data_IF_215796329884
#
_entry.id   IF_215796329884
#
_cell.length_a   1.000
_cell.length_b   1.000
_cell.length_c   1.000
_cell.angle_alpha   90.00
_cell.angle_beta   90.00
_cell.angle_gamma   90.00
#
_symmetry.space_group_name_H-M   'P 1'
#
loop_
_entity.id
_entity.type
_entity.pdbx_description
1 polymer ?
#
# COMPACT_ATOMS: atom_id res chain seq x y z
N UNK A 1 41.92 -22.89 -0.14
CA UNK A 1 42.45 -21.94 0.61
C UNK A 1 41.48 -21.33 1.38
N UNK A 2 42.20 -21.27 2.69
CA UNK A 2 41.22 -20.26 3.97
C UNK A 2 41.74 -18.93 4.12
N UNK A 3 40.68 -17.66 4.33
CA UNK A 3 40.95 -16.42 4.48
C UNK A 3 39.70 -16.35 4.86
N UNK A 4 39.60 -16.68 6.64
CA UNK A 4 39.80 -15.09 7.55
C UNK A 4 38.99 -14.29 7.80
N UNK A 5 38.25 -13.98 8.98
CA UNK A 5 36.90 -13.23 9.44
C UNK A 5 37.98 -11.78 9.93
N UNK A 6 36.77 -10.96 9.71
CA UNK A 6 37.33 -9.25 10.42
C UNK A 6 35.92 -9.02 10.42
N UNK A 7 35.31 -9.08 12.07
CA UNK A 7 34.35 -8.65 12.21
C UNK A 7 34.89 -7.28 13.58
N UNK A 8 34.23 -6.24 13.08
CA UNK A 8 34.63 -4.80 13.81
C UNK A 8 33.42 -4.71 14.53
N UNK A 9 34.26 -5.01 16.13
CA UNK A 9 32.98 -4.36 16.75
C UNK A 9 33.15 -3.27 17.89
N UNK A 10 31.97 -1.84 17.46
CA UNK A 10 32.19 -0.75 18.19
C UNK A 10 31.51 -0.42 19.36
N UNK A 11 32.19 -0.74 20.28
CA UNK A 11 32.14 0.09 21.88
C UNK A 11 31.79 1.19 22.16
N UNK A 12 30.56 1.88 22.59
CA UNK A 12 30.35 3.34 23.25
C UNK A 12 30.25 2.89 24.61
N UNK A 13 30.88 3.96 25.26
CA UNK A 13 30.86 4.34 26.86
C UNK A 13 30.42 5.37 26.91
N UNK A 14 29.73 5.73 27.77
CA UNK A 14 29.35 6.71 29.09
C UNK A 14 29.97 8.23 28.71
N UNK A 15 28.57 9.03 29.38
CA UNK A 15 28.50 9.69 30.11
C UNK A 15 27.72 10.22 31.14
N UNK A 16 27.66 9.76 32.59
CA UNK A 16 26.88 10.08 33.22
C UNK A 16 27.32 11.52 34.12
N UNK A 17 26.27 12.34 34.74
CA UNK A 17 26.52 13.06 35.61
C UNK A 17 24.94 13.85 36.26
N UNK A 18 25.08 12.83 37.82
CA UNK A 18 25.11 14.01 38.98
C UNK A 18 23.81 14.29 39.58
N UNK A 19 23.31 14.53 40.55
CA UNK A 19 23.44 14.22 41.82
C UNK A 19 22.74 14.90 42.63
N UNK A 20 22.16 13.88 43.31
CA UNK A 20 22.03 14.00 45.00
C UNK A 20 20.80 15.08 45.73
N UNK A 21 20.77 14.56 46.96
CA UNK A 21 20.34 15.44 48.20
C UNK A 21 18.83 15.85 48.89
N UNK A 22 18.27 14.51 49.46
CA UNK A 22 17.38 14.91 50.32
C UNK A 22 18.23 15.72 51.95
N UNK A 23 17.91 16.32 52.43
CA UNK A 23 17.69 16.49 54.04
C UNK A 23 16.49 17.06 54.92
N UNK A 24 15.24 16.76 55.59
CA UNK A 24 14.77 17.80 56.34
C UNK A 24 15.19 18.28 57.23
N UNK A 25 14.39 19.51 57.57
CA UNK A 25 13.70 19.88 59.12
C UNK A 25 13.37 21.26 59.41
N UNK A 26 11.93 21.26 59.65
CA UNK A 26 11.77 22.49 60.52
C UNK A 26 11.63 23.86 60.51
N UNK A 27 10.43 24.43 59.62
CA UNK A 27 9.70 25.42 60.32
C UNK A 27 8.28 25.54 59.49
N UNK A 28 7.30 25.68 60.75
CA UNK A 28 5.79 25.46 59.94
C UNK A 28 5.85 27.19 60.05
N UNK A 29 5.07 27.65 58.78
CA UNK A 29 4.86 29.24 58.72
C UNK A 29 3.41 28.62 57.81
N UNK A 30 2.55 28.77 58.25
CA UNK A 30 1.66 28.56 57.66
C UNK A 30 1.29 29.64 56.63
N UNK A 31 1.19 29.98 55.33
CA UNK A 31 0.97 30.43 54.57
C UNK A 31 -0.30 30.19 53.52
N UNK A 32 -1.40 30.80 53.49
CA UNK A 32 -2.61 30.71 52.75
C UNK A 32 -2.02 30.78 51.47
N UNK A 33 -2.79 29.99 50.38
CA UNK A 33 -2.53 29.59 49.06
C UNK A 33 -2.65 30.75 48.14
N UNK A 34 -2.19 31.44 47.84
CA UNK A 34 -2.30 32.54 46.45
C UNK A 34 -3.90 31.02 45.36
N UNK A 35 -4.90 32.49 45.14
CA UNK A 35 -5.83 31.64 44.67
C UNK A 35 -5.65 31.53 43.48
N UNK A 36 -5.79 29.94 43.03
CA UNK A 36 -5.47 30.05 41.57
C UNK A 36 -6.10 30.38 40.82
N UNK A 37 -5.20 30.74 39.36
CA UNK A 37 -5.91 31.61 38.18
C UNK A 37 -6.32 30.69 36.89
N UNK A 38 -7.45 30.96 36.57
CA UNK A 38 -7.92 29.47 35.62
C UNK A 38 -7.14 30.07 34.25
N UNK A 39 -7.01 28.69 34.17
CA UNK A 39 -5.76 27.87 33.18
C UNK A 39 -6.86 27.47 32.03
N UNK A 40 -7.27 29.05 30.97
CA UNK A 40 -7.25 28.78 29.43
C UNK A 40 -6.93 27.42 28.83
N UNK A 41 -8.04 26.33 28.62
CA UNK A 41 -7.69 25.45 28.14
C UNK A 41 -6.69 25.35 26.91
N UNK A 42 -5.47 25.12 26.69
CA UNK A 42 -4.75 25.29 25.58
C UNK A 42 -5.22 24.10 24.48
N UNK A 43 -5.53 24.63 23.39
CA UNK A 43 -6.49 23.71 21.90
C UNK A 43 -5.35 22.23 22.03
N UNK A 44 -6.01 21.14 21.60
CA UNK A 44 -5.03 20.29 20.73
C UNK A 44 -4.15 20.63 19.90
N UNK A 45 -3.00 20.82 20.04
CA UNK A 45 -2.08 20.75 18.92
C UNK A 45 -2.07 19.47 18.00
N UNK A 46 -2.88 19.96 17.23
CA UNK A 46 -2.98 18.86 15.93
C UNK A 46 -1.53 18.76 15.77
N UNK A 47 -1.28 17.28 15.31
CA UNK A 47 0.26 16.91 15.37
C UNK A 47 0.36 17.09 14.00
N UNK A 48 1.63 17.85 14.04
CA UNK A 48 2.23 18.33 12.77
C UNK A 48 2.79 17.25 12.21
N UNK A 49 2.05 16.18 11.01
CA UNK A 49 2.49 15.02 10.37
C UNK A 49 3.76 16.13 9.11
N UNK A 50 5.04 15.31 9.90
CA UNK A 50 6.26 16.24 8.34
C UNK A 50 5.62 16.22 7.64
N UNK A 51 5.93 17.16 6.58
CA UNK A 51 5.51 17.05 4.81
C UNK A 51 6.57 15.70 4.11
N UNK A 52 5.74 15.06 3.10
CA UNK A 52 6.54 13.85 2.71
C UNK A 52 7.81 14.66 1.92
N UNK A 53 8.87 13.73 1.83
CA UNK A 53 9.32 14.44 0.87
C UNK A 53 9.10 14.64 -0.55
N UNK A 54 9.53 15.37 -2.07
CA UNK A 54 9.09 15.47 -2.73
C UNK A 54 9.68 14.37 -3.42
N UNK A 55 9.11 13.32 -3.62
CA UNK A 55 10.06 11.90 -4.56
C UNK A 55 9.65 12.07 -5.71
N UNK A 56 8.76 12.94 -6.37
CA UNK A 56 8.37 13.10 -7.33
C UNK A 56 9.43 13.02 -8.50
N UNK A 57 10.49 13.67 -8.49
CA UNK A 57 11.74 14.17 -9.12
C UNK A 57 12.26 11.96 -9.04
N UNK A 58 11.74 11.40 -8.16
CA UNK A 58 12.47 10.26 -8.27
C UNK A 58 11.75 9.11 -9.00
N UNK A 59 10.89 9.56 -9.60
CA UNK A 59 9.37 9.07 -10.28
C UNK A 59 8.53 8.51 -9.24
N UNK A 60 7.87 8.51 -7.99
CA UNK A 60 7.04 8.35 -7.50
C UNK A 60 5.87 8.92 -7.58
N UNK A 61 4.79 8.14 -8.35
CA UNK A 61 3.36 8.89 -8.70
C UNK A 61 2.19 8.05 -9.02
N UNK A 62 1.47 8.33 -9.55
CA UNK A 62 0.10 7.27 -9.96
C UNK A 62 0.08 7.80 -11.69
N UNK A 63 0.62 6.86 -11.95
CA UNK A 63 0.54 6.81 -13.59
C UNK A 63 -0.60 5.73 -14.12
N UNK A 64 -1.68 6.20 -15.05
CA UNK A 64 -2.82 5.73 -15.45
C UNK A 64 -2.86 5.49 -17.25
N UNK A 65 -2.78 4.48 -17.64
CA UNK A 65 -2.21 4.16 -19.28
C UNK A 65 -2.82 2.80 -19.39
N UNK A 66 -2.42 2.55 -21.00
CA UNK A 66 -2.60 1.37 -21.60
C UNK A 66 -1.63 0.49 -22.30
N UNK A 67 -1.78 -0.68 -22.09
CA UNK A 67 -0.89 -1.30 -23.04
C UNK A 67 -1.57 -0.96 -24.86
N UNK A 68 -0.91 -2.08 -25.55
CA UNK A 68 -0.47 -1.94 -27.09
C UNK A 68 -1.72 -3.25 -27.13
N UNK A 69 -2.36 -3.97 -26.11
CA UNK A 69 -2.89 -4.74 -26.70
C UNK A 69 -4.46 -3.97 -25.79
N UNK A 70 -4.55 -3.20 -25.19
CA UNK A 70 -5.78 -2.86 -24.43
C UNK A 70 -6.12 -3.09 -22.85
N UNK A 71 -4.72 -3.52 -22.64
CA UNK A 71 -5.01 -3.50 -21.00
C UNK A 71 -5.03 -2.35 -20.27
N UNK A 72 -5.92 -2.00 -19.52
CA UNK A 72 -5.59 -0.43 -18.72
C UNK A 72 -4.34 -1.08 -17.43
N UNK A 73 -3.64 0.30 -17.36
CA UNK A 73 -2.83 0.15 -16.36
C UNK A 73 -2.77 1.00 -15.49
N UNK A 74 -2.75 0.54 -14.15
CA UNK A 74 -3.13 1.80 -12.95
C UNK A 74 -1.37 1.08 -12.18
N UNK A 75 -0.43 2.43 -12.26
CA UNK A 75 0.80 2.13 -11.94
C UNK A 75 1.07 3.23 -10.76
N UNK A 76 1.10 2.60 -9.72
CA UNK A 76 1.76 3.00 -8.37
C UNK A 76 3.32 2.87 -8.41
N UNK A 77 3.68 4.10 -8.05
CA UNK A 77 5.17 4.62 -7.60
C UNK A 77 5.00 4.77 -6.39
N UNK A 78 5.49 4.10 -5.50
CA UNK A 78 5.52 4.51 -4.08
C UNK A 78 6.74 5.17 -3.87
N UNK A 79 7.36 6.25 -2.27
CA UNK A 79 8.17 6.49 -2.07
C UNK A 79 9.40 5.85 -0.85
N UNK A 80 9.09 4.68 -1.03
CA UNK A 80 9.13 4.15 -0.07
C UNK A 80 9.88 2.64 -1.22
N UNK A 81 10.16 2.77 -2.36
CA UNK A 81 10.84 1.80 -3.65
C UNK A 81 10.34 0.84 -3.88
N UNK A 82 9.27 0.41 -4.02
CA UNK A 82 8.43 -0.51 -3.52
C UNK A 82 6.66 0.62 -5.37
N UNK A 83 6.59 -0.48 -5.72
CA UNK A 83 5.39 -0.47 -6.96
C UNK A 83 4.60 -1.73 -6.92
N UNK A 84 3.17 -1.01 -7.33
CA UNK A 84 1.93 -1.74 -7.64
C UNK A 84 1.40 -1.33 -8.97
N UNK A 85 1.46 -1.97 -9.91
CA UNK A 85 0.54 -2.12 -11.70
C UNK A 85 0.21 -2.53 -11.34
N UNK A 86 -1.82 -2.49 -11.05
CA UNK A 86 -2.77 -3.03 -11.61
C UNK A 86 -2.90 -2.91 -12.80
N UNK A 87 -4.01 -4.02 -13.65
CA UNK A 87 -3.95 -4.08 -14.72
C UNK A 87 -5.52 -5.14 -14.85
N UNK A 88 -5.50 -4.60 -16.09
CA UNK A 88 -7.73 -5.00 -16.48
C UNK A 88 -7.54 -5.60 -17.59
N UNK A 89 -7.95 -6.53 -17.57
CA UNK A 89 -8.19 -7.22 -19.18
C UNK A 89 -8.55 -6.36 -20.27
N UNK A 90 -7.58 -6.90 -21.52
CA UNK A 90 -7.70 -6.17 -22.36
C UNK A 90 -9.25 -5.96 -23.17
N UNK A 91 -9.32 -4.19 -23.01
CA UNK A 91 -10.88 -4.11 -23.49
C UNK A 91 -11.74 -3.84 -21.98
N UNK A 92 -11.50 -4.26 -21.40
CA UNK A 92 -12.44 -4.39 -20.55
C UNK A 92 -11.97 -3.94 -18.64
N UNK A 93 -11.90 -2.47 -18.74
CA UNK A 93 -11.11 -1.79 -17.89
C UNK A 93 -11.56 -2.17 -16.24
N UNK A 94 -12.69 -2.52 -16.21
CA UNK A 94 -13.17 -2.68 -14.90
C UNK A 94 -13.34 -4.33 -14.69
N UNK A 95 -12.41 -5.24 -15.13
CA UNK A 95 -12.13 -6.62 -14.74
C UNK A 95 -11.00 -6.74 -14.86
N UNK A 96 -10.18 -6.72 -13.34
CA UNK A 96 -9.25 -7.35 -13.14
C UNK A 96 -8.69 -7.77 -13.55
N UNK A 97 -7.38 -7.95 -14.14
CA UNK A 97 -6.17 -8.74 -14.53
C UNK A 97 -5.00 -9.66 -13.88
N UNK A 98 -5.10 -8.62 -12.96
CA UNK A 98 -4.19 -9.20 -11.88
C UNK A 98 -3.08 -7.71 -11.38
N UNK A 99 -2.43 -7.98 -10.37
CA UNK A 99 -1.09 -6.76 -10.04
C UNK A 99 0.03 -7.47 -9.82
N UNK A 100 1.11 -6.37 -10.59
CA UNK A 100 2.56 -6.70 -10.18
C UNK A 100 2.94 -5.79 -9.35
N UNK A 101 4.18 -6.52 -8.45
CA UNK A 101 4.52 -5.74 -7.33
C UNK A 101 5.77 -6.29 -7.22
N UNK A 102 6.80 -5.20 -7.04
CA UNK A 102 8.21 -5.48 -6.60
C UNK A 102 8.76 -4.18 -5.90
N UNK A 103 9.95 -4.47 -5.82
CA UNK A 103 11.16 -3.27 -5.37
C UNK A 103 11.75 -2.25 -6.87
N UNK A 104 11.97 -1.57 -6.71
CA UNK A 104 12.49 -0.46 -7.51
C UNK A 104 13.39 0.55 -7.31
N UNK A 105 14.94 0.78 -7.44
CA UNK A 105 15.42 1.61 -7.88
C UNK A 105 15.19 2.36 -8.84
N UNK A 106 15.52 3.94 -8.59
CA UNK A 106 15.36 4.68 -9.24
C UNK A 106 16.06 5.80 -9.48
N UNK A 107 17.08 6.13 -10.77
CA UNK A 107 18.31 6.85 -10.56
C UNK A 107 18.24 7.55 -12.61
N UNK A 108 18.21 8.62 -12.94
CA UNK A 108 18.88 8.73 -14.32
C UNK A 108 17.20 9.33 -15.60
N UNK A 109 16.14 9.37 -14.53
CA UNK A 109 14.84 9.13 -15.38
C UNK A 109 14.06 7.68 -15.73
N UNK A 110 14.73 6.68 -15.15
CA UNK A 110 14.54 5.21 -15.32
C UNK A 110 14.25 4.54 -13.39
N UNK A 111 13.36 4.02 -14.29
CA UNK A 111 12.89 2.92 -12.74
C UNK A 111 13.61 1.15 -12.71
N UNK A 112 14.33 0.58 -11.84
CA UNK A 112 14.50 -0.55 -12.40
C UNK A 112 14.14 -1.80 -11.30
N UNK A 113 13.45 -2.81 -11.62
CA UNK A 113 12.75 -3.77 -10.39
C UNK A 113 14.32 -4.97 -10.48
N UNK A 114 14.44 -5.13 -9.01
CA UNK A 114 15.52 -4.91 -8.75
C UNK A 114 15.13 -6.88 -8.63
N UNK A 115 15.21 -7.59 -9.74
CA UNK A 115 14.72 -8.78 -10.52
C UNK A 115 14.00 -9.51 -8.97
N UNK A 116 12.98 -8.82 -7.93
CA UNK A 116 12.42 -9.27 -7.26
C UNK A 116 10.66 -9.18 -7.56
N UNK A 117 10.32 -8.91 -8.90
CA UNK A 117 8.92 -8.46 -9.02
C UNK A 117 8.35 -9.77 -9.24
N UNK A 118 7.15 -9.34 -8.80
CA UNK A 118 6.17 -10.96 -9.07
C UNK A 118 4.86 -10.40 -9.63
N UNK A 119 4.30 -11.00 -10.33
CA UNK A 119 2.83 -10.97 -11.25
C UNK A 119 1.96 -12.04 -10.43
N UNK A 120 1.01 -11.29 -9.39
CA UNK A 120 -0.39 -11.80 -9.33
C UNK A 120 -1.43 -12.07 -10.64
N UNK A 121 -0.98 -12.70 -11.37
CA UNK A 121 -1.97 -13.27 -12.45
C UNK A 121 -3.26 -13.46 -12.53
N UNK A 122 -4.15 -12.85 -12.97
CA UNK A 122 -5.81 -13.63 -12.85
C UNK A 122 -6.52 -14.02 -14.13
N UNK A 123 -5.15 -13.99 -15.80
CA UNK A 123 -5.76 -14.00 -16.55
C UNK A 123 -5.46 -16.19 -17.22
N UNK A 124 -4.52 -16.68 -16.57
CA UNK A 124 -4.79 -18.06 -17.17
C UNK A 124 -4.60 -19.49 -15.68
N UNK A 125 -4.80 -20.35 -16.42
CA UNK A 125 -4.81 -22.21 -15.86
C UNK A 125 -3.12 -21.88 -15.51
N UNK A 126 -2.80 -21.62 -14.71
CA UNK A 126 -1.49 -22.61 -13.63
C UNK A 126 -0.64 -21.27 -13.92
N UNK A 127 -0.62 -20.11 -13.79
CA UNK A 127 0.40 -18.92 -13.59
C UNK A 127 0.20 -18.14 -13.11
N UNK A 128 -0.82 -18.07 -12.08
CA UNK A 128 -1.05 -17.61 -10.70
C UNK A 128 -0.04 -16.61 -10.27
N UNK A 129 0.83 -16.65 -10.18
CA UNK A 129 2.12 -16.18 -9.10
C UNK A 129 3.43 -16.68 -10.66
N UNK A 130 3.88 -15.42 -10.86
CA UNK A 130 4.93 -15.44 -11.71
C UNK A 130 5.48 -14.17 -12.04
N UNK A 131 7.18 -14.63 -11.71
CA UNK A 131 7.80 -13.71 -11.98
C UNK A 131 8.04 -12.68 -13.05
N UNK A 132 7.87 -11.41 -12.95
CA UNK A 132 8.00 -10.37 -13.64
C UNK A 132 8.61 -8.99 -13.42
N UNK A 133 9.62 -8.61 -14.30
CA UNK A 133 10.21 -7.60 -13.48
C UNK A 133 9.70 -5.95 -14.39
N UNK A 134 9.51 -5.16 -14.12
CA UNK A 134 9.02 -3.91 -14.41
C UNK A 134 10.37 -3.08 -14.74
N UNK A 135 10.75 -2.59 -15.58
CA UNK A 135 11.93 -1.38 -16.32
C UNK A 135 10.87 -0.33 -16.70
N UNK A 136 11.16 0.83 -16.75
CA UNK A 136 10.78 2.31 -17.29
C UNK A 136 11.30 3.28 -17.14
N UNK A 137 11.37 4.17 -18.07
CA UNK A 137 11.54 5.46 -18.69
C UNK A 137 10.47 6.72 -17.83
N UNK A 138 11.19 7.94 -16.89
CA UNK A 138 9.95 8.59 -16.62
C UNK A 138 10.53 10.14 -17.24
N UNK A 139 9.65 10.54 -16.95
CA UNK A 139 9.17 12.20 -17.10
C UNK A 139 8.89 12.44 -15.78
N UNK A 140 9.95 13.15 -14.36
CA UNK A 140 8.89 13.25 -13.05
C UNK A 140 7.54 14.40 -13.41
N UNK A 141 6.46 13.73 -12.78
CA UNK A 141 5.27 14.26 -12.41
C UNK A 141 4.60 14.43 -13.98
N UNK A 142 5.00 13.80 -14.86
CA UNK A 142 4.05 14.11 -16.55
C UNK A 142 3.89 12.06 -16.63
N UNK A 143 4.43 11.65 -17.26
CA UNK A 143 4.98 10.24 -17.90
C UNK A 143 5.37 8.97 -17.35
N UNK A 144 5.35 8.24 -17.87
CA UNK A 144 5.65 6.85 -17.71
C UNK A 144 5.54 5.68 -18.70
N UNK A 145 6.88 5.27 -19.40
CA UNK A 145 6.56 4.20 -20.13
C UNK A 145 7.69 3.10 -19.64
N UNK A 146 6.44 2.15 -19.31
CA UNK A 146 6.93 0.66 -18.25
C UNK A 146 6.85 -0.33 -19.58
N UNK A 147 7.64 -0.83 -19.27
CA UNK A 147 8.35 -2.60 -19.93
C UNK A 147 7.99 -3.58 -19.04
N UNK A 148 6.89 -4.33 -19.03
CA UNK A 148 7.04 -5.67 -18.15
C UNK A 148 7.34 -6.69 -18.99
N UNK A 149 8.53 -7.71 -18.30
CA UNK A 149 9.24 -8.41 -18.91
C UNK A 149 9.39 -9.78 -18.03
N UNK A 150 8.39 -11.03 -18.65
CA UNK A 150 8.24 -12.34 -17.87
C UNK A 150 9.23 -13.00 -18.59
N UNK A 151 9.59 -14.82 -17.48
CA UNK A 151 10.74 -15.40 -17.80
C UNK A 151 10.73 -16.33 -18.81
N UNK A 152 9.31 -16.68 -19.19
CA UNK A 152 8.70 -17.16 -20.33
C UNK A 152 9.61 -15.74 -21.93
N UNK A 153 9.96 -15.06 -21.83
CA UNK A 153 10.45 -14.10 -23.10
C UNK A 153 8.64 -12.75 -23.56
N UNK A 154 7.58 -13.59 -22.82
CA UNK A 154 6.77 -12.26 -23.15
C UNK A 154 6.74 -11.05 -22.38
N UNK A 155 6.77 -9.87 -23.20
CA UNK A 155 6.96 -8.80 -23.00
C UNK A 155 5.64 -7.49 -22.93
N UNK A 156 5.12 -6.90 -22.10
CA UNK A 156 4.32 -5.57 -22.34
C UNK A 156 4.83 -4.31 -22.56
N UNK A 157 4.76 -3.58 -23.36
CA UNK A 157 4.96 -2.59 -23.21
C UNK A 157 3.63 -1.15 -22.52
N UNK A 158 3.46 -0.32 -21.45
CA UNK A 158 2.64 0.26 -21.01
C UNK A 158 3.05 1.49 -21.36
N UNK A 159 2.30 3.03 -21.70
CA UNK A 159 2.36 4.15 -21.86
C UNK A 159 1.51 4.81 -20.90
N UNK A 160 1.79 5.66 -19.81
CA UNK A 160 1.16 5.92 -18.69
C UNK A 160 1.10 7.70 -18.50
N UNK A 161 0.17 8.07 -18.05
CA UNK A 161 0.45 9.66 -18.01
C UNK A 161 0.47 9.74 -16.00
N UNK A 162 1.00 10.81 -15.82
CA UNK A 162 0.93 11.08 -14.27
C UNK A 162 -0.63 11.62 -13.80
N UNK A 163 -1.09 11.14 -13.32
CA UNK A 163 -2.76 11.51 -12.51
C UNK A 163 -1.95 12.26 -11.37
N UNK A 164 -2.93 13.14 -11.33
CA UNK A 164 -2.64 14.65 -10.19
C UNK A 164 -3.83 14.76 -9.11
N UNK A 165 -4.28 13.29 -9.02
CA UNK A 165 -4.74 12.80 -7.72
C UNK A 165 -4.09 12.34 -7.05
N UNK A 166 -2.31 11.92 -7.74
CA UNK A 166 -1.40 11.84 -6.47
C UNK A 166 -0.77 13.27 -5.54
N UNK A 167 -1.07 14.05 -6.26
CA UNK A 167 -1.06 15.43 -5.24
C UNK A 167 -1.48 15.46 -4.33
N UNK A 168 -2.47 15.14 -4.02
CA UNK A 168 -3.50 15.12 -2.73
C UNK A 168 -3.43 13.86 -1.89
N UNK A 169 -3.32 14.21 -0.79
CA UNK A 169 -3.28 13.61 0.43
C UNK A 169 -4.60 12.73 0.99
N UNK A 170 -4.66 11.40 0.53
CA UNK A 170 -5.53 10.51 1.21
C UNK A 170 -6.45 11.20 2.52
N UNK A 171 -7.98 11.16 3.00
CA UNK A 171 -8.61 11.27 4.14
C UNK A 171 -8.58 10.29 4.44
N UNK A 172 -8.92 9.67 6.21
CA UNK A 172 -9.84 8.40 6.51
C UNK A 172 -10.86 7.58 6.21
N UNK A 173 -11.62 8.80 5.56
CA UNK A 173 -13.08 8.23 4.78
C UNK A 173 -13.24 8.56 3.79
N UNK A 174 -12.28 8.55 2.52
CA UNK A 174 -12.11 8.54 1.63
C UNK A 174 -12.42 7.77 0.76
N UNK A 175 -12.28 6.62 1.31
CA UNK A 175 -12.93 5.52 0.82
C UNK A 175 -13.97 4.47 1.55
N UNK A 176 -14.50 5.43 2.46
CA UNK A 176 -15.79 5.31 2.64
C UNK A 176 -16.83 4.56 1.96
N UNK A 177 -17.78 3.29 2.85
CA UNK A 177 -18.31 2.73 1.40
C UNK A 177 -18.44 1.39 2.01
N UNK A 178 -19.44 0.58 1.02
CA UNK A 178 -19.61 -0.36 0.68
C UNK A 178 -19.91 -0.88 -0.69
N UNK A 179 -18.70 -1.65 -1.05
CA UNK A 179 -18.21 -2.39 -2.43
C UNK A 179 -18.48 -3.80 -2.73
N UNK A 180 -19.11 -3.57 -3.49
CA UNK A 180 -19.28 -5.16 -4.48
C UNK A 180 -18.81 -5.86 -5.42
N UNK A 181 -18.07 -6.78 -5.66
CA UNK A 181 -16.97 -7.01 -6.63
C UNK A 181 -16.72 -8.44 -5.98
N UNK A 182 -15.14 -8.49 -6.17
CA UNK A 182 -14.24 -10.04 -6.37
C UNK A 182 -12.94 -9.65 -5.77
N UNK A 183 -13.19 -10.91 -4.36
CA UNK A 183 -11.55 -11.17 -3.81
C UNK A 183 -11.02 -12.25 -4.24
N UNK A 184 -9.83 -12.40 -5.18
CA UNK A 184 -9.14 -13.05 -5.38
C UNK A 184 -7.57 -13.34 -4.56
N UNK A 185 -7.84 -14.52 -3.73
CA UNK A 185 -6.14 -15.15 -3.06
C UNK A 185 -5.63 -15.70 -4.39
N UNK A 186 -4.50 -15.53 -4.14
CA UNK A 186 -3.54 -15.87 -5.17
C UNK A 186 -2.82 -16.36 -4.61
N UNK A 187 -2.35 -18.20 -5.05
CA UNK A 187 -0.75 -18.39 -4.55
C UNK A 187 -0.10 -18.84 -5.40
N UNK A 188 1.17 -20.07 -5.44
CA UNK A 188 1.30 -21.07 -6.55
C UNK A 188 1.08 -22.21 -6.47
N UNK A 189 -0.34 -22.54 -5.76
CA UNK A 189 -1.50 -23.45 -6.36
C UNK A 189 -2.62 -23.00 -6.86
N UNK A 190 -3.15 -22.11 -6.77
CA UNK A 190 -3.54 -21.65 -8.14
C UNK A 190 -4.10 -19.74 -7.58
N UNK A 191 -5.53 -19.53 -8.31
CA UNK A 191 -6.96 -19.00 -7.63
C UNK A 191 -7.82 -19.37 -7.24
N UNK A 192 -8.01 -18.77 -5.74
CA UNK A 192 -9.52 -18.81 -5.33
C UNK A 192 -10.11 -17.28 -5.14
N UNK A 193 -11.17 -17.26 -6.16
CA UNK A 193 -12.31 -16.20 -6.65
C UNK A 193 -13.66 -16.36 -5.27
N UNK A 194 -14.10 -15.38 -5.35
CA UNK A 194 -15.20 -14.86 -4.15
C UNK A 194 -15.77 -13.55 -4.80
N UNK A 195 -17.37 -13.97 -5.54
CA UNK A 195 -17.94 -12.80 -5.24
C UNK A 195 -18.37 -11.88 -3.52
N UNK A 196 -17.77 -11.27 -3.43
CA UNK A 196 -17.55 -10.50 -1.95
C UNK A 196 -18.50 -9.08 -1.86
N UNK A 197 -18.66 -8.92 -0.17
CA UNK A 197 -19.26 -7.40 -0.21
C UNK A 197 -18.01 -6.86 1.10
N UNK A 198 -17.25 -5.97 0.63
CA UNK A 198 -16.34 -5.05 1.39
C UNK A 198 -16.93 -3.97 1.80
N UNK A 199 -16.98 -3.78 3.06
CA UNK A 199 -17.41 -2.71 3.71
C UNK A 199 -16.30 -1.53 4.32
N UNK A 200 -15.96 -0.19 4.01
CA UNK A 200 -15.07 0.36 4.86
C UNK A 200 -15.92 1.89 6.01
N UNK A 201 -15.67 1.70 6.85
CA UNK A 201 -16.56 2.88 7.33
C UNK A 201 -15.21 4.26 7.59
N UNK A 202 -16.11 4.90 8.09
CA UNK A 202 -14.96 5.95 8.10
C UNK A 202 -13.89 6.55 8.86
N UNK A 203 -13.09 5.16 9.61
CA UNK A 203 -12.00 5.32 10.50
C UNK A 203 -10.94 4.55 9.54
N UNK A 204 -11.47 3.72 8.05
CA UNK A 204 -10.63 2.52 7.25
C UNK A 204 -10.52 1.20 7.86
N UNK A 205 -11.72 1.59 9.06
CA UNK A 205 -11.76 -0.23 9.13
C UNK A 205 -12.24 -0.65 8.00
N UNK A 206 -11.48 -2.23 7.61
CA UNK A 206 -11.88 -2.90 6.78
C UNK A 206 -12.72 -4.06 7.42
N UNK A 207 -13.81 -4.53 6.61
CA UNK A 207 -14.65 -5.92 7.09
C UNK A 207 -15.26 -6.39 5.45
N UNK A 208 -14.60 -7.78 5.31
CA UNK A 208 -15.32 -8.21 3.82
C UNK A 208 -15.89 -9.58 4.49
N UNK A 209 -17.14 -9.42 3.90
CA UNK A 209 -17.73 -10.92 4.28
C UNK A 209 -18.10 -11.40 3.12
N UNK A 210 -17.45 -12.70 3.42
CA UNK A 210 -16.86 -13.71 2.08
C UNK A 210 -18.12 -15.61 2.67
N UNK A 211 -19.25 -14.53 2.76
CA UNK A 211 -20.14 -15.87 3.07
C UNK A 211 -20.71 -17.10 2.12
N UNK A 212 -20.24 -16.57 1.32
CA UNK A 212 -20.06 -17.44 -0.41
C UNK A 212 -18.94 -18.32 -0.25
N UNK A 213 -17.99 -18.22 -0.22
CA UNK A 213 -16.30 -18.71 0.02
C UNK A 213 -16.04 -19.24 1.55
N UNK A 214 -16.98 -18.97 2.64
CA UNK A 214 -16.24 -19.43 3.85
C UNK A 214 -15.46 -18.62 4.29
N UNK A 215 -14.69 -17.31 3.95
CA UNK A 215 -13.22 -16.86 3.85
C UNK A 215 -13.86 -15.86 4.13
N UNK A 216 -13.63 -14.98 5.20
CA UNK A 216 -13.81 -13.50 5.30
C UNK A 216 -12.27 -12.94 5.91
N UNK A 217 -11.89 -11.24 5.32
CA UNK A 217 -11.27 -10.42 6.17
C UNK A 217 -11.48 -9.75 7.23
N UNK A 218 -10.71 -8.73 7.53
CA UNK A 218 -11.06 -7.72 8.95
C UNK A 218 -8.99 -7.06 8.37
N UNK A 219 -9.13 -5.81 8.48
CA UNK A 219 -7.94 -4.76 7.94
C UNK A 219 -8.10 -3.34 8.53
N UNK A 220 -7.26 -2.66 8.20
CA UNK A 220 -7.26 -1.24 7.97
C UNK A 220 -6.84 -0.34 6.48
N UNK A 221 -7.36 0.19 6.28
CA UNK A 221 -6.76 1.19 4.99
C UNK A 221 -6.61 2.84 5.81
N UNK A 222 -5.53 3.33 5.93
CA UNK A 222 -4.47 3.71 6.89
C UNK A 222 -4.08 5.04 5.46
N UNK A 223 -4.55 5.97 5.07
CA UNK A 223 -3.76 7.23 4.45
C UNK A 223 -3.10 7.03 4.60
N UNK A 224 -1.90 7.52 3.16
CA UNK A 224 -0.58 7.67 2.71
C UNK A 224 -0.06 8.79 2.97
N UNK A 225 1.25 9.35 3.02
CA UNK A 225 1.55 11.03 3.62
C UNK A 225 1.75 11.68 1.97
N UNK A 226 1.13 10.96 1.03
CA UNK A 226 1.32 11.58 -0.48
C UNK A 226 0.52 10.37 -1.84
N UNK A 227 -0.14 10.78 -1.90
CA UNK A 227 -1.79 10.73 -3.27
C UNK A 227 -2.79 10.11 -2.04
N UNK A 228 -3.50 9.85 -3.36
CA UNK A 228 -5.25 9.38 -2.48
C UNK A 228 -4.93 7.98 -2.60
N UNK A 229 -3.95 7.58 -1.82
CA UNK A 229 -3.30 6.16 -1.93
C UNK A 229 -3.45 5.70 -0.41
N UNK A 230 -4.11 4.51 -0.02
CA UNK A 230 -4.07 4.08 1.61
C UNK A 230 -2.84 2.58 1.85
N UNK A 231 -2.20 2.87 2.93
CA UNK A 231 -1.65 1.72 3.53
C UNK A 231 -2.88 0.60 3.70
N UNK A 232 -2.64 -1.10 3.69
CA UNK A 232 -3.60 -1.87 3.89
C UNK A 232 -2.92 -2.76 5.22
N UNK A 233 -3.27 -3.28 5.61
CA UNK A 233 -3.04 -4.43 6.77
C UNK A 233 -4.65 -5.09 6.27
N UNK A 234 -4.25 -6.17 6.44
CA UNK A 234 -5.39 -7.68 6.20
C UNK A 234 -5.11 -8.53 6.68
N UNK A 235 -6.26 -9.31 8.04
CA UNK A 235 -5.77 -10.66 8.09
C UNK A 235 -7.10 -11.16 7.94
N UNK A 236 -7.05 -12.95 7.03
CA UNK A 236 -8.06 -13.98 6.65
C UNK A 236 -8.59 -14.55 7.80
N UNK A 237 -10.03 -14.68 7.65
CA UNK A 237 -10.70 -15.13 9.00
C UNK A 237 -11.41 -16.16 8.45
N UNK A 238 -12.37 -16.98 9.06
CA UNK A 238 -12.54 -17.95 9.10
C UNK A 238 -12.31 -19.44 8.58
N UNK A 239 -12.88 -20.62 9.25
CA UNK A 239 -12.28 -21.72 9.36
C UNK A 239 -12.40 -22.18 7.56
N UNK A 240 -12.88 -22.04 6.27
CA UNK A 240 -12.38 -22.59 4.89
C UNK A 240 -11.36 -21.65 4.36
N UNK A 241 -10.74 -20.39 5.36
CA UNK A 241 -9.54 -19.57 4.70
C UNK A 241 -8.39 -20.41 4.98
N UNK A 242 -7.75 -20.74 3.68
CA UNK A 242 -6.29 -21.16 3.69
C UNK A 242 -5.18 -20.70 4.30
N UNK A 243 -5.38 -19.52 4.27
CA UNK A 243 -4.30 -18.42 4.76
C UNK A 243 -4.84 -18.07 6.21
N UNK A 244 -5.50 -18.43 6.88
CA UNK A 244 -6.81 -17.54 8.47
C UNK A 244 -5.50 -17.26 9.00
N UNK A 245 -6.20 -16.26 9.58
CA UNK A 245 -4.90 -15.22 10.57
C UNK A 245 -3.51 -15.10 10.25
N UNK A 246 -3.20 -15.09 8.87
CA UNK A 246 -2.36 -14.53 8.22
C UNK A 246 -2.18 -12.73 8.00
N UNK A 247 -1.43 -12.28 8.64
CA UNK A 247 -1.32 -10.79 8.25
C UNK A 247 -0.90 -10.45 6.40
N UNK A 248 -1.29 -9.71 6.62
CA UNK A 248 -0.97 -8.99 4.95
C UNK A 248 -0.52 -8.08 4.96
N UNK A 249 -0.06 -7.10 3.91
CA UNK A 249 0.07 -6.15 3.90
C UNK A 249 -0.26 -5.02 2.46
N UNK A 250 -0.28 -4.02 1.85
CA UNK A 250 -0.56 -3.96 0.59
C UNK A 250 -0.80 -2.48 0.52
N UNK A 251 -1.61 -1.81 -0.20
CA UNK A 251 -1.56 -0.95 -1.04
C UNK A 251 -3.77 -0.84 -1.44
N UNK A 252 -4.38 0.36 -1.38
CA UNK A 252 -5.68 0.57 -1.60
C UNK A 252 -5.67 2.09 -2.49
N UNK A 253 -6.37 2.30 -3.32
CA UNK A 253 -7.28 3.19 -3.63
C UNK A 253 -8.70 3.21 -4.65
N UNK A 254 -8.72 4.48 -4.37
CA UNK A 254 -10.09 4.83 -5.59
C UNK A 254 -10.09 5.07 -6.99
N UNK A 255 -10.55 4.87 -7.49
CA UNK A 255 -10.38 5.78 -8.82
C UNK A 255 -11.51 5.76 -9.36
N UNK A 256 -11.89 7.12 -9.18
CA UNK A 256 -13.87 7.58 -9.08
C UNK A 256 -13.59 7.75 -11.08
N UNK A 257 -12.64 7.53 -12.10
CA UNK A 257 -13.20 7.55 -13.37
C UNK A 257 -13.56 6.05 -13.87
N UNK A 258 -13.55 5.12 -13.54
CA UNK A 258 -14.05 3.67 -14.16
C UNK A 258 -15.64 3.28 -14.06
N UNK A 259 -15.74 3.39 -15.10
CA UNK A 259 -17.37 3.59 -15.83
C UNK A 259 -17.98 2.55 -16.74
N UNK A 260 -17.24 1.53 -17.32
CA UNK A 260 -17.45 0.93 -18.46
C UNK A 260 -18.28 0.12 -18.10
N UNK A 261 -18.92 -0.62 -16.86
CA UNK A 261 -19.73 -2.01 -16.82
C UNK A 261 -20.83 -1.41 -15.58
N UNK A 262 -21.34 -0.36 -15.62
CA UNK A 262 -22.07 0.38 -15.04
C UNK A 262 -22.59 1.81 -14.99
N UNK A 263 -23.46 2.22 -14.48
CA UNK A 263 -23.82 3.40 -14.59
C UNK A 263 -23.54 4.65 -13.26
N UNK A 264 -22.83 3.95 -12.34
CA UNK A 264 -22.24 4.97 -11.34
C UNK A 264 -20.95 4.08 -11.21
N UNK A 265 -19.80 5.93 -11.80
CA UNK A 265 -18.60 5.96 -11.76
C UNK A 265 -17.71 5.37 -10.67
N UNK A 266 -16.59 4.56 -10.51
CA UNK A 266 -15.92 4.18 -9.18
C UNK A 266 -15.55 2.95 -9.25
N UNK A 267 -14.55 2.83 -8.95
CA UNK A 267 -14.04 1.65 -8.48
C UNK A 267 -12.93 1.54 -7.48
N UNK A 268 -13.10 0.39 -6.24
CA UNK A 268 -11.98 0.54 -5.40
C UNK A 268 -11.24 -0.66 -5.70
N UNK A 269 -9.77 -0.62 -6.08
CA UNK A 269 -8.83 -1.38 -6.11
C UNK A 269 -7.54 -1.51 -5.02
N UNK A 270 -7.84 -2.96 -4.59
CA UNK A 270 -6.77 -3.43 -3.07
C UNK A 270 -6.43 -4.60 -3.57
N UNK A 271 -4.97 -4.17 -2.84
CA UNK A 271 -3.56 -5.65 -3.06
C UNK A 271 -3.11 -5.67 -2.10
N UNK A 272 -3.16 -6.64 -1.11
CA UNK A 272 -2.45 -7.04 0.12
C UNK A 272 -1.43 -8.61 -0.26
N UNK A 273 -0.25 -8.67 0.34
CA UNK A 273 0.14 -9.56 0.26
C UNK A 273 1.46 -10.31 1.26
N UNK A 274 1.15 -11.25 1.44
CA UNK A 274 2.12 -12.03 2.89
C UNK A 274 3.57 -11.17 2.59
N UNK A 275 4.39 -11.31 3.81
CA UNK A 275 5.11 -10.93 3.96
C UNK A 275 6.70 -11.83 3.28
N UNK A 276 6.53 -12.74 3.00
CA UNK A 276 7.19 -14.24 2.33
C UNK A 276 6.74 -14.18 0.36
N UNK A 277 5.87 -12.99 0.41
CA UNK A 277 4.98 -12.91 -0.94
C UNK A 277 4.75 -13.91 -1.62
N UNK A 278 3.94 -15.05 -1.07
CA UNK A 278 3.87 -16.20 -2.16
C UNK A 278 2.46 -15.92 -2.20
N UNK A 279 1.54 -15.38 -1.27
CA UNK A 279 0.28 -15.42 -1.25
C UNK A 279 -0.25 -13.81 -1.48
N UNK A 280 -1.07 -13.24 -2.24
CA UNK A 280 -1.27 -11.88 -2.57
C UNK A 280 -3.38 -12.21 -2.46
N UNK A 281 -3.88 -11.36 -2.14
CA UNK A 281 -5.31 -10.87 -2.24
C UNK A 281 -5.44 -9.45 -3.21
N UNK A 282 -6.08 -10.05 -4.09
CA UNK A 282 -7.20 -8.78 -4.65
C UNK A 282 -7.95 -8.59 -4.99
N UNK A 283 -8.68 -7.38 -4.24
CA UNK A 283 -10.09 -7.32 -4.29
C UNK A 283 -10.22 -5.80 -5.19
N UNK A 284 -11.57 -5.86 -6.00
CA UNK A 284 -12.02 -4.73 -7.04
C UNK A 284 -13.33 -4.92 -6.44
N UNK A 285 -13.87 -3.68 -6.45
CA UNK A 285 -15.20 -3.61 -5.96
C UNK A 285 -15.71 -2.44 -6.94
N UNK A 286 -16.96 -2.32 -6.73
CA UNK A 286 -18.25 -0.80 -7.19
C UNK A 286 -18.75 -0.25 -5.61
N UNK A 287 -18.83 0.69 -5.66
CA UNK A 287 -19.61 1.76 -4.65
C UNK A 287 -21.45 1.22 -4.43
#
# INVERSE_FOLDING_TARGET
MKKLIGAASVALALAGCGGSGDNSDGLAIVRTPPASTPTTPTAPSTPVIPAAPDTIALGSGFYIGTSAAGERFNILVLDENVYYAFYAMAGIPDVSAGVLSGNYSSGSGALTTNNNGLDFNQEAAGYSLTAANLMAAYVPGKSIQAQVTYRNGKSTVVNATYSTDYNFIATADGMKGTYYGTSNVIDTTGITAGAVRLSIDASGNLTLDGSASGCSFTGTATPRRQGKVYNVTLQLLGPTCRYANTPMTGIAYYDPTTTHSLPTPGQIYLFAMRPDRQVGVIFTGKL
#
